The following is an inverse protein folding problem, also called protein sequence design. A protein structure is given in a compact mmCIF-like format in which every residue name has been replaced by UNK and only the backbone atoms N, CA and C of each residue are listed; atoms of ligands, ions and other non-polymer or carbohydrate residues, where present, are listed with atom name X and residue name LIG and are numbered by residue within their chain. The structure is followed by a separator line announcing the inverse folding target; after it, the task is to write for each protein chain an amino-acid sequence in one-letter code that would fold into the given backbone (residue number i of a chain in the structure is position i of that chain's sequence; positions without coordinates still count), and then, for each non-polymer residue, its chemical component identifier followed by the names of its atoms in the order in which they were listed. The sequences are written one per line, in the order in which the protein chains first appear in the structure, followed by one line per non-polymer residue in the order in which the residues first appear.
data_IF_998623755322
#
_entry.id   IF_998623755322
#
_cell.length_a   1.000
_cell.length_b   1.000
_cell.length_c   1.000
_cell.angle_alpha   90.00
_cell.angle_beta   90.00
_cell.angle_gamma   90.00
#
_symmetry.space_group_name_H-M   'P 1'
#
loop_
_entity.id
_entity.type
_entity.pdbx_description
1 polymer ?
#
# COMPACT_ATOMS: atom_id res chain seq x y z
N UNK A 1 18.59 27.76 16.48
CA UNK A 1 19.01 26.86 15.24
C UNK A 1 17.56 26.63 14.66
N UNK A 2 16.26 26.97 15.46
CA UNK A 2 15.36 26.22 15.21
C UNK A 2 14.41 26.71 14.34
N UNK A 3 14.30 27.77 13.60
CA UNK A 3 13.57 28.51 12.97
C UNK A 3 13.19 28.75 11.53
N UNK A 4 14.22 27.83 10.56
CA UNK A 4 15.20 28.07 9.41
C UNK A 4 14.06 26.70 8.45
N UNK A 5 13.65 25.93 9.28
CA UNK A 5 13.17 24.14 8.52
C UNK A 5 11.29 24.60 8.27
N UNK A 6 11.36 25.44 8.13
CA UNK A 6 9.18 25.41 8.15
C UNK A 6 9.17 26.41 7.07
N UNK A 7 9.97 27.19 6.34
CA UNK A 7 9.93 28.05 5.07
C UNK A 7 9.98 26.76 3.84
N UNK A 8 10.94 25.84 4.03
CA UNK A 8 10.85 25.17 2.85
C UNK A 8 9.42 24.03 1.82
N UNK A 9 8.78 23.66 3.04
CA UNK A 9 7.43 23.65 2.55
C UNK A 9 6.29 24.22 2.59
N UNK A 10 6.19 25.50 2.34
CA UNK A 10 5.25 26.35 2.26
C UNK A 10 5.83 26.55 0.88
N UNK A 11 6.85 26.69 0.05
CA UNK A 11 6.45 27.07 -1.25
C UNK A 11 6.51 25.90 -2.44
N UNK A 12 6.31 25.00 -2.08
CA UNK A 12 5.33 23.56 -3.32
C UNK A 12 4.11 23.75 -3.21
N UNK A 13 3.26 24.33 -2.35
CA UNK A 13 2.03 24.59 -2.28
C UNK A 13 1.21 25.56 -3.52
N UNK A 14 1.98 26.17 -4.58
CA UNK A 14 2.12 27.56 -4.63
C UNK A 14 2.33 27.50 -6.32
N UNK A 15 2.64 25.96 -6.95
CA UNK A 15 2.22 26.46 -8.59
C UNK A 15 1.32 25.71 -9.04
N UNK A 16 0.32 26.76 -9.42
CA UNK A 16 -0.86 26.89 -9.83
C UNK A 16 -1.16 26.15 -11.51
N UNK A 17 -0.29 25.82 -12.03
CA UNK A 17 -0.39 25.38 -13.31
C UNK A 17 -0.27 24.22 -13.71
N UNK A 18 0.24 22.96 -12.47
CA UNK A 18 0.49 21.96 -12.61
C UNK A 18 -0.76 20.79 -12.41
N UNK A 19 -1.64 21.45 -12.07
CA UNK A 19 -3.05 20.57 -11.23
C UNK A 19 -4.12 20.31 -12.06
N UNK A 20 -4.08 20.59 -13.06
CA UNK A 20 -5.48 21.19 -14.19
C UNK A 20 -5.94 19.70 -14.50
N UNK A 21 -5.10 18.52 -14.43
CA UNK A 21 -5.99 16.99 -15.58
C UNK A 21 -6.22 15.98 -14.15
N UNK A 22 -6.91 15.24 -14.51
CA UNK A 22 -6.98 13.54 -13.84
C UNK A 22 -6.01 12.89 -14.26
N UNK A 23 -5.29 12.58 -13.51
CA UNK A 23 -4.59 11.21 -13.61
C UNK A 23 -4.68 9.97 -13.86
N UNK A 24 -4.91 9.67 -14.75
CA UNK A 24 -5.55 8.08 -15.29
C UNK A 24 -4.79 6.55 -14.10
N UNK A 25 -5.60 5.67 -14.34
CA UNK A 25 -5.00 4.25 -14.00
C UNK A 25 -5.01 4.87 -12.80
N UNK A 26 -5.48 5.24 -11.62
CA UNK A 26 -5.27 5.24 -10.47
C UNK A 26 -6.10 4.16 -10.11
N UNK A 27 -7.04 3.37 -10.36
CA UNK A 27 -7.66 2.13 -9.64
C UNK A 27 -6.26 0.87 -9.73
N UNK A 28 -5.68 1.17 -10.38
CA UNK A 28 -4.70 -0.24 -10.02
C UNK A 28 -4.05 -0.03 -8.75
N UNK A 29 -4.19 1.03 -8.24
CA UNK A 29 -3.59 1.10 -6.37
C UNK A 29 -4.77 0.70 -5.67
N UNK A 30 -5.84 -0.35 -6.12
CA UNK A 30 -6.63 -0.73 -5.56
C UNK A 30 -6.33 -1.89 -4.81
N UNK A 31 -5.17 -2.55 -5.30
CA UNK A 31 -4.49 -3.84 -5.20
C UNK A 31 -3.06 -3.17 -4.11
N UNK A 32 -3.09 -4.07 -3.45
CA UNK A 32 -2.30 -3.27 -1.69
C UNK A 32 -0.35 -4.58 -2.51
N UNK A 33 0.04 -3.62 -3.27
CA UNK A 33 1.13 -4.44 -3.19
C UNK A 33 2.17 -4.25 -2.16
N UNK A 34 2.96 -5.41 -2.43
CA UNK A 34 3.74 -5.27 -1.40
C UNK A 34 3.65 -5.48 -0.09
N UNK A 35 1.70 -5.96 0.88
CA UNK A 35 1.48 -6.27 1.67
C UNK A 35 0.46 -7.37 1.45
N UNK A 36 1.61 -8.80 1.72
CA UNK A 36 1.22 -10.23 1.75
C UNK A 36 0.49 -10.24 3.41
N UNK A 37 0.94 -9.74 4.76
CA UNK A 37 0.94 -10.82 5.85
C UNK A 37 -0.06 -9.54 6.39
N UNK A 38 0.00 -8.63 6.30
CA UNK A 38 -1.00 -7.07 6.96
C UNK A 38 -1.37 -6.24 6.39
N UNK A 39 -3.25 -5.86 6.71
CA UNK A 39 -3.34 -4.82 5.28
C UNK A 39 -2.55 -4.07 5.35
N UNK A 40 -3.10 -3.43 4.19
CA UNK A 40 -2.25 -1.91 3.85
C UNK A 40 -1.77 -1.13 5.13
N UNK A 41 -2.84 -0.38 5.65
CA UNK A 41 -2.65 0.39 6.72
C UNK A 41 -1.64 -0.15 7.80
N UNK A 42 -1.54 -1.31 8.08
CA UNK A 42 -0.28 -2.00 9.30
C UNK A 42 1.10 -2.30 8.26
N UNK A 43 0.52 -2.62 6.92
CA UNK A 43 1.91 -3.68 6.34
C UNK A 43 3.30 -2.81 7.00
N UNK A 44 4.06 -3.91 7.84
CA UNK A 44 5.23 -3.92 8.33
C UNK A 44 6.03 -4.47 7.54
N UNK A 45 6.09 -4.40 5.85
CA UNK A 45 6.77 -5.34 4.80
C UNK A 45 7.81 -3.67 4.50
N UNK A 46 9.20 -3.74 3.63
CA UNK A 46 9.57 -2.98 3.41
C UNK A 46 8.87 -1.37 2.42
N UNK A 47 8.05 -2.37 1.44
CA UNK A 47 6.70 -2.06 0.60
C UNK A 47 5.50 -1.02 1.25
N UNK A 48 5.21 -1.44 2.71
CA UNK A 48 4.47 -0.99 3.75
C UNK A 48 4.63 0.37 3.88
N UNK A 49 5.59 1.22 3.78
CA UNK A 49 5.41 2.93 3.38
C UNK A 49 5.09 3.48 2.60
N UNK A 50 5.07 2.61 1.35
CA UNK A 50 4.06 2.65 0.15
C UNK A 50 2.20 3.26 0.32
N UNK A 51 1.97 2.46 1.39
CA UNK A 51 0.33 2.54 1.62
C UNK A 51 0.28 3.64 3.12
N UNK A 52 0.98 3.16 4.23
CA UNK A 52 0.96 4.08 5.31
C UNK A 52 2.43 4.44 5.65
N UNK A 53 3.00 5.50 5.56
CA UNK A 53 4.01 6.17 5.89
C UNK A 53 4.55 5.92 7.05
N UNK A 54 3.65 5.95 8.40
CA UNK A 54 4.01 5.74 9.49
C UNK A 54 4.92 4.33 9.78
N UNK A 55 4.40 3.25 9.10
CA UNK A 55 4.96 1.95 8.96
C UNK A 55 6.00 1.31 8.50
N UNK A 56 7.09 3.09 8.08
CA UNK A 56 8.13 2.83 7.44
C UNK A 56 9.09 3.00 8.88
N UNK A 57 8.60 3.50 10.29
CA UNK A 57 9.52 3.03 11.37
C UNK A 57 8.77 1.49 12.30
N UNK A 58 8.96 0.89 11.42
CA UNK A 58 8.87 -0.68 12.16
C UNK A 58 9.60 -1.15 13.63
N UNK A 59 8.84 -1.97 14.17
CA UNK A 59 9.60 -1.84 15.70
C UNK A 59 10.93 -2.77 15.39
N UNK A 60 11.24 -3.37 14.63
CA UNK A 60 12.27 -4.21 15.13
C UNK A 60 14.00 -3.32 14.74
N UNK A 61 14.85 -3.67 15.15
CA UNK A 61 16.50 -2.97 15.35
C UNK A 61 17.50 -2.85 13.79
N UNK A 62 17.17 -3.26 12.65
CA UNK A 62 17.57 -3.01 11.35
C UNK A 62 17.55 -2.10 11.15
N UNK A 63 18.96 -1.72 10.46
CA UNK A 63 19.37 -0.49 9.79
C UNK A 63 18.50 0.03 8.90
N UNK A 64 18.97 -1.07 8.06
CA UNK A 64 18.15 -1.17 6.82
C UNK A 64 17.41 -2.66 6.31
N UNK A 65 16.18 -2.45 5.52
CA UNK A 65 15.42 -3.37 5.16
C UNK A 65 15.03 -2.76 3.58
N UNK A 66 15.66 -4.17 3.02
CA UNK A 66 15.45 -4.31 1.38
C UNK A 66 14.34 -4.95 1.06
N UNK A 67 13.11 -4.60 0.07
CA UNK A 67 12.27 -5.48 -0.10
C UNK A 67 11.58 -5.13 -2.06
N UNK A 68 11.44 -6.31 -2.76
CA UNK A 68 10.95 -6.09 -3.77
C UNK A 68 9.37 -7.29 -3.83
N UNK A 69 8.48 -6.56 -4.95
CA UNK A 69 7.02 -7.73 -4.97
C UNK A 69 6.90 -7.75 -6.22
N UNK A 70 6.43 -8.78 -6.64
CA UNK A 70 5.52 -8.91 -7.85
C UNK A 70 4.29 -8.96 -7.71
N UNK A 71 3.00 -8.94 -8.25
CA UNK A 71 1.60 -9.28 -8.41
C UNK A 71 1.40 -9.32 -9.83
N UNK A 72 1.01 -10.32 -9.85
CA UNK A 72 0.38 -10.99 -11.46
C UNK A 72 -0.99 -11.30 -11.39
N UNK A 73 -1.98 -11.26 -12.18
CA UNK A 73 -3.37 -11.99 -12.39
C UNK A 73 -3.58 -12.99 -13.18
N UNK A 74 -4.64 -14.15 -13.17
CA UNK A 74 -3.89 -15.38 -14.16
C UNK A 74 -4.87 -15.39 -15.13
N UNK A 75 -5.70 -14.28 -15.85
CA UNK A 75 -6.23 -14.22 -16.68
C UNK A 75 -5.51 -13.70 -17.85
N UNK A 76 -6.10 -13.67 -19.16
CA UNK A 76 -5.59 -12.81 -20.58
C UNK A 76 -5.27 -11.71 -20.26
N UNK A 77 -5.98 -10.66 -19.47
CA UNK A 77 -5.85 -9.63 -19.30
C UNK A 77 -5.99 -9.72 -17.91
N UNK A 78 -4.34 -9.82 -17.59
CA UNK A 78 -3.27 -9.57 -16.59
C UNK A 78 -2.80 -8.45 -16.49
N UNK A 79 -2.96 -8.16 -14.63
CA UNK A 79 -2.93 -7.02 -13.77
C UNK A 79 -1.51 -7.73 -13.24
N UNK A 80 -0.78 -7.06 -13.82
CA UNK A 80 0.79 -7.07 -13.16
C UNK A 80 0.83 -5.84 -12.31
N UNK A 81 1.87 -6.43 -11.49
CA UNK A 81 2.39 -4.85 -11.04
C UNK A 81 3.82 -4.76 -10.09
N UNK A 82 4.69 -4.08 -9.94
CA UNK A 82 6.38 -4.45 -8.88
C UNK A 82 6.39 -3.56 -8.22
N UNK A 83 7.38 -4.00 -7.58
CA UNK A 83 7.61 -2.76 -6.32
C UNK A 83 9.04 -3.07 -5.91
N UNK A 84 9.81 -1.97 -5.97
CA UNK A 84 11.09 -1.82 -4.81
C UNK A 84 11.13 -1.11 -3.76
N UNK A 85 11.42 -1.40 -2.84
CA UNK A 85 11.33 -0.52 -2.00
C UNK A 85 12.60 -0.73 -0.57
N UNK A 86 12.80 0.24 -0.42
CA UNK A 86 14.23 0.62 0.88
C UNK A 86 13.81 1.33 1.84
N UNK A 87 14.08 0.76 3.54
CA UNK A 87 13.57 1.73 4.21
C UNK A 87 15.15 1.45 5.08
N UNK A 88 15.57 2.67 5.83
CA UNK A 88 17.06 3.40 6.62
C UNK A 88 16.39 3.87 7.76
N UNK A 89 16.88 3.11 8.73
CA UNK A 89 16.55 3.52 10.10
C UNK A 89 17.62 4.41 10.80
N UNK A 90 17.41 6.00 11.36
CA UNK A 90 18.42 5.71 12.26
C UNK A 90 18.12 6.20 13.62
N UNK A 91 19.56 5.95 14.12
CA UNK A 91 19.83 5.77 15.48
C UNK A 91 18.93 6.81 16.47
N UNK A 92 18.18 8.20 16.23
CA UNK A 92 17.95 9.12 16.68
C UNK A 92 16.21 8.39 16.89
N UNK A 93 15.85 7.33 15.84
CA UNK A 93 14.18 6.96 16.19
C UNK A 93 14.05 7.82 14.57
N UNK A 94 14.18 8.11 13.82
CA UNK A 94 13.58 8.58 12.55
C UNK A 94 14.15 7.17 12.01
N UNK A 95 12.86 7.23 10.77
CA UNK A 95 13.43 6.23 9.56
C UNK A 95 12.79 6.62 8.33
N UNK A 96 13.45 6.50 7.41
CA UNK A 96 12.97 7.28 6.27
C UNK A 96 13.33 5.99 5.11
N UNK A 97 12.08 5.94 4.07
CA UNK A 97 11.86 5.00 3.10
C UNK A 97 11.74 5.38 1.58
N UNK A 98 12.44 5.02 0.85
CA UNK A 98 12.14 5.17 -0.52
C UNK A 98 11.38 3.86 -1.63
N UNK A 99 10.41 4.20 -1.98
CA UNK A 99 9.88 3.41 -2.97
C UNK A 99 9.89 3.05 -4.47
N UNK A 100 9.66 2.41 -5.43
CA UNK A 100 9.12 2.57 -6.64
C UNK A 100 8.21 1.31 -6.54
N UNK A 101 6.85 1.77 -7.55
CA UNK A 101 6.17 0.62 -8.10
C UNK A 101 5.71 0.78 -9.31
N UNK A 102 5.08 0.00 -10.03
CA UNK A 102 4.67 0.02 -11.64
C UNK A 102 3.32 -0.91 -11.02
N UNK A 103 2.37 -0.52 -11.74
CA UNK A 103 1.15 -1.36 -12.44
C UNK A 103 0.41 -1.81 -13.60
N UNK A 104 0.47 -2.21 -14.08
CA UNK A 104 -0.46 -2.50 -15.62
C UNK A 104 -1.65 -3.53 -15.89
N UNK A 105 -2.20 -3.24 -16.61
CA UNK A 105 -3.36 -4.12 -17.22
C UNK A 105 -2.73 -4.23 -18.92
N UNK A 106 -2.08 -5.76 -19.12
CA UNK A 106 -1.91 -6.48 -20.33
C UNK A 106 -3.01 -6.20 -21.15
N UNK A 107 -2.73 -6.70 -22.74
CA UNK A 107 -3.81 -7.20 -23.73
C UNK A 107 -5.03 -6.40 -23.47
N UNK A 108 -4.87 -5.34 -23.25
CA UNK A 108 -6.61 -4.46 -23.35
C UNK A 108 -6.32 -4.08 -25.09
N UNK A 109 -6.97 -4.79 -25.57
CA UNK A 109 -7.41 -4.82 -27.56
C UNK A 109 -8.07 -3.59 -27.88
N UNK A 110 -7.63 -2.59 -29.27
CA UNK A 110 -8.61 -1.97 -29.26
C UNK A 110 -9.09 -2.45 -30.38
N UNK A 111 -10.68 -2.20 -30.75
CA UNK A 111 -11.46 -2.35 -31.28
C UNK A 111 -12.01 -1.33 -32.13
N UNK A 112 -12.93 -1.44 -32.98
CA UNK A 112 -13.81 -0.24 -33.73
C UNK A 112 -14.89 -0.94 -34.31
N UNK A 113 -15.51 -0.68 -35.30
CA UNK A 113 -16.91 -1.59 -35.77
C UNK A 113 -16.52 -2.74 -36.07
N UNK A 114 -14.72 -3.36 -36.40
CA UNK A 114 -14.84 -4.26 -37.00
C UNK A 114 -14.31 -5.22 -35.81
N UNK A 115 -14.30 -6.21 -35.71
CA UNK A 115 -13.79 -7.01 -34.33
C UNK A 115 -11.94 -7.02 -34.56
N UNK A 116 -11.83 -7.09 -35.72
CA UNK A 116 -9.88 -6.90 -35.86
C UNK A 116 -9.58 -6.25 -34.44
N UNK A 117 -8.41 -6.15 -34.03
CA UNK A 117 -7.49 -5.74 -33.22
C UNK A 117 -6.35 -4.30 -33.93
N UNK A 118 -6.85 -3.07 -33.75
CA UNK A 118 -6.36 -2.63 -34.35
C UNK A 118 -5.01 -2.00 -33.57
N UNK A 119 -4.53 -2.76 -32.23
CA UNK A 119 -3.52 -3.02 -31.68
C UNK A 119 -3.75 -3.04 -29.97
N UNK A 120 -2.64 -2.85 -29.24
CA UNK A 120 -3.01 -2.75 -27.63
C UNK A 120 -2.94 -1.32 -26.97
N UNK A 121 -3.92 -1.00 -25.73
CA UNK A 121 -3.65 0.34 -25.60
C UNK A 121 -3.07 0.15 -24.17
N UNK A 122 -2.49 1.15 -24.09
CA UNK A 122 -1.58 0.99 -22.90
C UNK A 122 -2.55 0.97 -21.23
N UNK A 123 -2.25 1.02 -20.53
CA UNK A 123 -3.16 1.00 -19.41
C UNK A 123 -2.02 0.88 -17.90
N UNK A 124 -1.22 1.57 -17.90
CA UNK A 124 -0.28 1.62 -16.87
C UNK A 124 -0.21 2.93 -15.96
N UNK A 125 0.39 2.79 -14.32
CA UNK A 125 0.35 3.53 -13.62
C UNK A 125 1.72 3.45 -12.61
N UNK A 126 2.77 4.21 -12.84
CA UNK A 126 3.89 4.39 -11.99
C UNK A 126 3.75 5.24 -10.84
N UNK A 127 4.22 4.86 -9.52
CA UNK A 127 3.99 5.82 -8.17
C UNK A 127 5.72 5.93 -7.66
N UNK A 128 6.13 6.28 -7.50
CA UNK A 128 7.17 6.90 -6.39
C UNK A 128 7.07 7.25 -5.22
N UNK A 129 7.53 6.73 -4.22
CA UNK A 129 7.52 7.45 -2.99
C UNK A 129 8.59 7.88 -1.92
N UNK A 130 9.29 9.06 -1.45
CA UNK A 130 9.85 8.96 -0.24
C UNK A 130 8.63 9.45 0.91
N UNK A 131 9.34 8.40 1.88
CA UNK A 131 8.72 8.74 3.71
C UNK A 131 9.16 9.14 4.59
N UNK A 132 9.00 9.57 5.51
CA UNK A 132 10.02 9.93 6.99
C UNK A 132 8.68 9.41 7.64
N UNK A 133 9.45 8.88 8.71
CA UNK A 133 8.43 8.44 9.74
C UNK A 133 9.28 8.71 11.52
N UNK A 134 8.41 8.95 12.35
CA UNK A 134 8.88 9.04 13.70
C UNK A 134 8.19 8.55 14.91
N UNK A 135 8.66 7.98 15.82
CA UNK A 135 7.98 7.98 17.30
C UNK A 135 7.81 9.15 17.63
N UNK A 136 6.18 9.85 17.93
CA UNK A 136 6.07 11.11 18.44
C UNK A 136 5.82 11.13 20.09
N UNK A 137 5.55 9.49 20.72
CA UNK A 137 5.60 9.41 21.99
C UNK A 137 5.71 8.09 22.17
N UNK A 138 5.81 7.28 23.11
CA UNK A 138 5.66 6.03 22.94
C UNK A 138 4.52 5.18 22.63
N UNK A 139 4.54 4.24 21.77
CA UNK A 139 3.48 3.50 21.30
C UNK A 139 3.12 4.69 19.82
N UNK A 140 3.41 5.59 19.50
CA UNK A 140 2.36 6.61 18.35
C UNK A 140 3.52 6.67 17.64
N UNK A 141 3.69 6.33 16.28
CA UNK A 141 4.23 6.68 15.24
C UNK A 141 4.09 7.26 14.21
N UNK A 142 4.21 8.77 13.82
CA UNK A 142 3.33 9.45 12.40
C UNK A 142 4.62 9.34 11.61
N UNK A 143 3.95 9.45 9.75
CA UNK A 143 4.76 9.59 9.45
C UNK A 143 4.02 10.38 7.98
N UNK A 144 4.98 10.73 6.91
CA UNK A 144 4.84 11.42 5.66
C UNK A 144 5.45 11.16 4.68
N UNK A 145 4.79 11.38 3.66
CA UNK A 145 4.79 10.46 2.47
C UNK A 145 4.80 11.78 1.21
N UNK A 146 5.92 11.86 0.01
CA UNK A 146 5.51 12.52 -0.85
C UNK A 146 6.01 11.77 -1.64
N UNK A 147 4.60 12.15 -2.87
CA UNK A 147 4.81 11.11 -4.21
C UNK A 147 4.87 11.70 -5.31
N UNK A 148 5.18 11.00 -6.19
CA UNK A 148 5.02 11.41 -7.79
C UNK A 148 4.19 9.78 -8.19
N UNK A 149 3.36 10.56 -9.13
CA UNK A 149 2.50 9.60 -9.82
C UNK A 149 2.77 9.72 -11.45
N UNK A 150 2.89 9.21 -12.23
CA UNK A 150 2.42 9.01 -13.60
C UNK A 150 1.41 8.08 -13.62
N UNK A 151 0.37 7.98 -15.06
CA UNK A 151 -0.55 7.13 -15.41
C UNK A 151 -0.80 7.12 -16.24
N UNK A 152 -0.85 6.55 -17.55
CA UNK A 152 -1.23 5.91 -18.92
C UNK A 152 -2.50 5.06 -19.22
N UNK A 153 -3.09 6.17 -20.19
CA UNK A 153 -4.72 5.08 -20.51
C UNK A 153 -4.84 5.56 -22.01
N UNK A 154 -4.66 4.77 -23.03
CA UNK A 154 -3.76 4.92 -24.27
C UNK A 154 -3.55 6.12 -24.49
N UNK A 155 -3.47 7.20 -25.16
CA UNK A 155 -2.90 8.88 -25.76
C UNK A 155 -2.72 9.32 -24.31
N UNK A 156 -3.27 9.20 -23.38
CA UNK A 156 -3.45 10.05 -21.97
C UNK A 156 -2.41 9.71 -21.36
N UNK A 157 -1.36 10.81 -20.71
CA UNK A 157 -0.25 10.56 -20.49
C UNK A 157 -0.19 11.86 -19.54
N UNK A 158 -0.36 11.30 -18.20
CA UNK A 158 -0.62 12.81 -17.23
C UNK A 158 -0.19 12.03 -15.71
N UNK A 159 0.71 13.19 -15.16
CA UNK A 159 1.35 13.07 -13.86
C UNK A 159 1.07 13.97 -12.71
N UNK A 160 1.34 13.36 -11.39
CA UNK A 160 0.74 14.21 -10.24
C UNK A 160 1.51 13.95 -9.05
N UNK A 161 2.09 15.10 -7.84
CA UNK A 161 2.43 15.06 -6.98
C UNK A 161 1.38 14.61 -5.90
N UNK A 162 1.55 14.17 -4.91
CA UNK A 162 0.43 13.62 -3.35
C UNK A 162 1.77 13.73 -2.71
N UNK A 163 0.60 14.21 -1.06
CA UNK A 163 1.10 14.16 0.06
C UNK A 163 0.11 13.59 1.27
N UNK A 164 1.14 12.58 1.70
CA UNK A 164 0.28 11.45 2.76
C UNK A 164 0.68 11.68 4.28
N UNK A 165 -0.41 11.34 4.74
CA UNK A 165 0.06 11.30 6.27
C UNK A 165 -0.54 10.24 7.19
N UNK A 166 0.23 9.34 7.61
CA UNK A 166 -0.11 8.14 8.22
C UNK A 166 0.09 8.24 9.62
N UNK A 167 -0.45 7.55 10.42
CA UNK A 167 -0.34 6.97 11.94
C UNK A 167 -0.65 5.73 12.29
N UNK A 168 0.32 5.70 13.70
CA UNK A 168 0.30 3.91 13.43
C UNK A 168 0.34 4.04 15.42
N UNK A 169 -0.72 3.24 15.93
CA UNK A 169 -0.74 2.99 17.22
C UNK A 169 -0.08 1.55 17.90
N UNK A 170 0.94 0.82 18.65
CA UNK A 170 1.00 0.17 18.52
C UNK A 170 1.10 -0.22 20.13
N UNK A 171 0.59 -1.58 20.37
CA UNK A 171 0.29 -2.10 22.05
C UNK A 171 -0.02 -0.80 22.70
N UNK A 172 -1.37 -0.86 22.69
CA UNK A 172 -2.40 -0.49 23.72
C UNK A 172 -2.17 -1.46 24.67
N UNK A 173 -2.15 -0.69 26.07
CA UNK A 173 -1.60 -1.41 27.40
C UNK A 173 -2.68 -2.28 27.39
N UNK A 174 -3.93 -2.27 27.23
CA UNK A 174 -4.89 -3.53 27.73
C UNK A 174 -5.22 -4.25 26.52
N UNK A 175 -4.87 -4.73 25.57
CA UNK A 175 -5.66 -5.48 24.38
C UNK A 175 -4.51 -5.69 23.65
N UNK A 176 -3.27 -5.17 24.05
CA UNK A 176 -1.80 -5.21 22.81
C UNK A 176 -2.58 -5.04 21.48
N UNK A 177 -3.58 -4.06 20.89
CA UNK A 177 -3.83 -3.65 19.75
C UNK A 177 -3.19 -2.70 19.05
N UNK A 178 -3.31 -2.70 17.72
CA UNK A 178 -2.72 -1.89 17.43
C UNK A 178 -3.75 -1.46 16.21
N UNK A 179 -3.42 0.22 16.06
CA UNK A 179 -4.90 0.74 15.19
C UNK A 179 -3.71 1.41 14.32
N UNK A 180 -3.71 1.70 12.91
CA UNK A 180 -3.52 2.42 11.66
C UNK A 180 -4.41 3.11 11.14
N UNK A 181 -4.19 4.26 10.35
CA UNK A 181 -5.28 5.48 9.81
C UNK A 181 -3.95 6.46 8.32
N UNK A 182 -4.28 5.58 7.50
CA UNK A 182 -3.44 6.89 6.59
C UNK A 182 -4.51 7.64 5.66
N UNK A 183 -3.59 8.58 4.40
CA UNK A 183 -4.41 9.13 3.66
C UNK A 183 -3.07 8.07 2.70
N UNK A 184 -4.17 8.42 1.33
CA UNK A 184 -3.27 7.51 0.16
C UNK A 184 -3.48 8.89 -1.20
N UNK A 185 -2.32 8.85 -1.76
CA UNK A 185 -2.91 10.04 -3.10
C UNK A 185 -3.62 11.16 -2.49
N UNK A 186 -3.25 11.84 -1.64
CA UNK A 186 -3.81 13.07 -1.20
C UNK A 186 -3.32 14.47 -2.01
N UNK A 187 -4.08 15.22 -2.63
CA UNK A 187 -3.68 16.04 -3.45
C UNK A 187 -4.51 17.36 -2.82
N UNK A 188 -4.08 18.38 -2.20
CA UNK A 188 -4.42 19.56 -1.55
C UNK A 188 -5.35 19.94 -2.93
N UNK A 189 -6.52 20.94 -2.42
CA UNK A 189 -6.59 22.14 -3.53
C UNK A 189 -7.40 21.66 -4.50
N UNK A 190 -7.91 20.35 -4.51
CA UNK A 190 -8.05 19.61 -5.93
C UNK A 190 -9.71 18.81 -5.75
N UNK A 191 -10.62 19.17 -7.10
CA UNK A 191 -11.88 18.80 -7.01
C UNK A 191 -12.33 17.13 -6.57
N UNK A 192 -13.31 16.64 -6.47
CA UNK A 192 -14.15 15.58 -6.04
C UNK A 192 -13.67 14.28 -6.66
N UNK A 193 -13.45 14.47 -7.82
CA UNK A 193 -12.40 13.14 -8.47
C UNK A 193 -10.60 12.56 -8.37
N UNK A 194 -10.92 13.19 -7.64
CA UNK A 194 -9.11 13.22 -6.52
C UNK A 194 -9.40 13.54 -5.01
N UNK A 195 -10.00 13.12 -4.41
CA UNK A 195 -10.14 12.36 -2.90
C UNK A 195 -9.32 11.15 -2.62
N UNK A 196 -8.49 12.02 -1.52
CA UNK A 196 -7.70 10.64 -0.90
C UNK A 196 -8.14 9.51 -0.48
N UNK A 197 -7.67 8.46 -0.99
CA UNK A 197 -8.37 6.94 -0.01
C UNK A 197 -7.74 7.18 1.26
N UNK A 198 -8.64 6.37 2.17
CA UNK A 198 -8.34 6.23 3.56
C UNK A 198 -7.86 4.96 3.79
N UNK A 199 -6.77 4.99 4.33
CA UNK A 199 -6.43 3.82 4.23
C UNK A 199 -7.02 3.05 6.62
N UNK A 200 -7.62 2.55 6.65
CA UNK A 200 -7.67 2.39 8.37
C UNK A 200 -7.32 0.71 8.62
N UNK A 201 -6.38 0.25 9.80
CA UNK A 201 -6.99 -1.30 9.99
C UNK A 201 -6.95 -1.28 11.80
N UNK A 202 -7.38 -1.84 12.59
CA UNK A 202 -7.12 -2.23 13.66
C UNK A 202 -7.15 -3.91 14.07
N UNK A 203 -6.18 -4.14 14.70
CA UNK A 203 -6.24 -5.69 15.61
C UNK A 203 -6.30 -5.47 16.81
N UNK A 204 -6.20 -6.59 17.43
CA UNK A 204 -5.80 -7.45 18.92
C UNK A 204 -5.22 -8.66 18.77
N UNK A 205 -4.15 -8.85 19.71
CA UNK A 205 -3.57 -10.19 20.12
C UNK A 205 -4.72 -11.30 20.93
N UNK A 206 -5.01 -12.00 20.43
CA UNK A 206 -6.15 -12.73 20.84
C UNK A 206 -6.12 -14.24 22.09
N UNK A 207 -4.53 -14.12 21.29
CA UNK A 207 -3.67 -15.30 22.32
C UNK A 207 -2.18 -15.55 21.93
N UNK A 208 -1.08 -16.03 22.82
CA UNK A 208 0.19 -15.98 22.40
C UNK A 208 1.34 -15.46 22.66
N UNK A 209 2.50 -15.69 22.08
CA UNK A 209 3.24 -15.02 22.71
C UNK A 209 4.20 -14.11 21.30
N UNK A 210 5.04 -13.36 21.43
CA UNK A 210 6.14 -12.85 19.86
C UNK A 210 6.07 -13.83 18.85
N UNK A 211 6.18 -14.83 19.15
CA UNK A 211 6.71 -16.03 18.41
C UNK A 211 6.03 -17.27 18.01
N UNK A 212 4.60 -17.06 18.82
CA UNK A 212 3.40 -17.84 18.55
C UNK A 212 2.35 -16.87 19.03
N UNK A 213 1.89 -16.07 18.14
CA UNK A 213 0.90 -15.17 18.00
C UNK A 213 -0.48 -15.44 17.47
N UNK A 214 -2.00 -15.03 17.55
CA UNK A 214 -2.99 -15.01 16.64
C UNK A 214 -3.42 -13.93 17.00
N UNK A 215 -3.87 -13.00 16.19
CA UNK A 215 -4.41 -11.77 15.63
C UNK A 215 -5.57 -11.60 15.15
N UNK A 216 -6.43 -11.07 15.68
CA UNK A 216 -8.02 -10.63 14.79
C UNK A 216 -8.51 -9.24 14.56
N UNK A 217 -8.82 -8.79 13.17
CA UNK A 217 -8.53 -7.50 12.94
C UNK A 217 -9.43 -7.00 11.84
N UNK A 218 -9.86 -5.78 11.71
CA UNK A 218 -10.32 -5.45 10.74
C UNK A 218 -9.86 -4.56 10.04
N UNK A 219 -10.12 -4.56 8.94
CA UNK A 219 -9.07 -3.42 7.65
C UNK A 219 -10.40 -2.55 6.67
N UNK A 220 -10.14 -1.34 6.68
CA UNK A 220 -11.17 -0.18 5.63
C UNK A 220 -9.71 -0.18 4.96
N UNK A 221 -10.15 0.05 3.24
CA UNK A 221 -9.69 0.73 2.28
C UNK A 221 -10.73 1.61 1.87
N UNK A 222 -10.83 3.15 1.68
CA UNK A 222 -11.55 4.27 0.85
C UNK A 222 -11.13 4.22 -0.31
N UNK A 223 -11.64 3.32 -0.95
CA UNK A 223 -10.78 3.89 -2.73
C UNK A 223 -11.36 4.41 -3.52
N UNK A 224 -10.75 4.71 -4.16
CA UNK A 224 -11.30 6.53 -5.49
C UNK A 224 -12.94 5.78 -5.79
N UNK A 225 -13.36 6.71 -6.21
CA UNK A 225 -14.85 7.04 -6.68
C UNK A 225 -15.92 6.56 -6.23
N UNK A 226 -15.49 6.25 -4.42
CA UNK A 226 -16.67 5.93 -3.73
C UNK A 226 -17.05 4.58 -3.63
N UNK A 227 -15.61 3.85 -3.98
CA UNK A 227 -15.35 2.46 -3.66
C UNK A 227 -14.84 1.95 -2.13
N UNK A 228 -15.58 1.20 -1.55
CA UNK A 228 -14.94 0.79 -0.33
C UNK A 228 -14.95 -0.53 0.09
N UNK A 229 -13.56 -0.84 0.61
CA UNK A 229 -13.69 -2.20 1.03
C UNK A 229 -13.24 -2.30 2.81
N UNK A 230 -14.14 -3.33 2.96
CA UNK A 230 -14.22 -3.42 4.76
C UNK A 230 -13.91 -4.87 4.55
N UNK A 231 -12.81 -5.51 5.71
CA UNK A 231 -13.45 -6.84 5.85
C UNK A 231 -12.16 -7.39 7.11
N UNK A 232 -13.01 -8.57 7.94
CA UNK A 232 -12.09 -9.33 8.77
C UNK A 232 -11.08 -9.81 8.43
N UNK A 233 -9.83 -9.86 9.29
CA UNK A 233 -8.69 -10.40 9.02
C UNK A 233 -8.56 -11.15 10.45
N UNK A 234 -7.89 -12.17 10.00
CA UNK A 234 -6.72 -13.36 11.26
C UNK A 234 -5.33 -13.24 10.77
N UNK A 235 -4.69 -13.34 11.71
CA UNK A 235 -3.03 -13.41 11.23
C UNK A 235 -2.87 -14.38 12.58
N UNK A 236 -1.96 -15.90 12.20
CA UNK A 236 -1.06 -16.51 12.80
C UNK A 236 0.17 -16.02 12.48
N UNK A 237 1.14 -16.45 13.67
CA UNK A 237 2.34 -16.60 13.90
C UNK A 237 2.93 -17.75 13.90
N UNK A 238 3.60 -18.33 13.73
CA UNK A 238 4.78 -19.33 14.16
C UNK A 238 5.68 -19.79 14.15
N UNK A 239 6.68 -19.73 15.01
CA UNK A 239 8.18 -19.68 14.94
C UNK A 239 8.58 -18.50 13.41
N UNK A 240 8.58 -18.81 12.52
CA UNK A 240 9.26 -18.68 11.49
C UNK A 240 8.38 -18.81 9.59
N UNK A 241 7.00 -19.22 10.65
CA UNK A 241 5.46 -18.86 9.26
C UNK A 241 4.82 -17.99 9.55
N UNK A 242 4.40 -16.80 9.25
CA UNK A 242 3.52 -16.52 9.27
C UNK A 242 2.17 -16.69 8.39
N UNK A 243 0.99 -16.57 8.93
CA UNK A 243 -0.15 -17.16 7.87
C UNK A 243 -1.14 -15.69 8.13
N UNK A 244 -2.07 -15.54 6.82
CA UNK A 244 -3.19 -14.64 6.82
C UNK A 244 -4.36 -14.95 6.28
N UNK A 245 -5.46 -14.73 6.78
CA UNK A 245 -6.83 -14.73 6.07
C UNK A 245 -7.14 -13.67 6.33
N UNK A 246 -8.12 -13.26 5.09
CA UNK A 246 -8.98 -12.32 5.25
C UNK A 246 -10.28 -12.54 4.52
N UNK A 247 -11.33 -11.77 4.66
CA UNK A 247 -12.67 -11.60 4.16
C UNK A 247 -12.93 -10.44 3.68
N UNK A 248 -12.89 -9.90 2.28
CA UNK A 248 -12.80 -8.32 2.14
C UNK A 248 -14.65 -8.16 1.31
N UNK A 249 -14.83 -7.33 1.57
CA UNK A 249 -16.38 -6.93 0.86
C UNK A 249 -15.85 -5.41 0.44
N UNK A 250 -16.14 -5.52 -1.30
CA UNK A 250 -15.47 -4.03 -1.46
C UNK A 250 -17.19 -3.78 -2.12
N UNK A 251 -17.74 -2.89 -1.93
CA UNK A 251 -18.67 -1.68 -2.15
C UNK A 251 -18.70 -0.65 -2.84
N UNK A 252 -19.16 -0.87 -4.54
CA UNK A 252 -18.91 0.69 -5.46
C UNK A 252 -20.33 0.96 -6.26
N UNK A 253 -20.48 1.87 -6.43
CA UNK A 253 -21.82 2.11 -7.46
C UNK A 253 -23.37 1.21 -7.20
N UNK A 254 -23.45 0.80 -5.88
CA UNK A 254 -24.27 -0.06 -5.40
C UNK A 254 -24.43 -1.76 -5.83
N UNK A 255 -23.28 -1.71 -5.89
CA UNK A 255 -22.85 -3.39 -6.49
C UNK A 255 -21.74 -3.70 -4.92
N UNK A 256 -22.27 -4.83 -4.79
CA UNK A 256 -20.91 -5.38 -3.74
C UNK A 256 -20.20 -7.15 -4.15
N UNK A 257 -19.18 -6.89 -3.90
CA UNK A 257 -18.44 -8.31 -4.26
C UNK A 257 -17.41 -8.51 -3.04
N UNK A 258 -17.49 -9.83 -2.94
CA UNK A 258 -16.97 -10.50 -1.58
C UNK A 258 -15.51 -10.98 -2.49
N UNK A 259 -14.43 -11.19 -1.84
CA UNK A 259 -12.81 -11.71 -2.07
C UNK A 259 -12.59 -12.57 -1.05
N UNK A 260 -11.84 -13.16 -1.26
CA UNK A 260 -11.13 -14.10 -0.05
C UNK A 260 -9.48 -13.91 -0.04
N UNK A 261 -8.60 -13.41 0.52
CA UNK A 261 -7.29 -13.36 0.13
C UNK A 261 -6.75 -14.17 1.34
N UNK A 262 -5.52 -14.98 1.34
CA UNK A 262 -4.90 -15.68 2.11
C UNK A 262 -3.19 -14.83 1.49
N UNK A 263 -2.15 -14.55 2.75
CA UNK A 263 -1.19 -15.13 2.55
C UNK A 263 -0.47 -16.31 3.67
N UNK A 264 0.97 -16.18 2.83
CA UNK A 264 2.07 -17.01 4.11
C UNK A 264 3.65 -16.30 3.81
N UNK A 265 4.09 -16.20 5.06
CA UNK A 265 5.85 -15.53 4.99
C UNK A 265 6.40 -16.73 5.34
N UNK A 266 7.82 -16.84 5.08
CA UNK A 266 8.42 -18.10 5.49
C UNK A 266 9.87 -16.81 5.68
N UNK A 267 9.81 -16.31 6.90
CA UNK A 267 11.51 -16.54 7.86
C UNK A 267 12.48 -17.17 8.22
N UNK A 268 13.60 -16.77 6.94
CA UNK A 268 15.07 -17.63 7.30
C UNK A 268 15.98 -16.74 6.93
N UNK A 269 16.88 -16.31 8.15
CA UNK A 269 17.87 -15.54 8.91
C UNK A 269 17.44 -14.21 8.29
N UNK A 270 18.19 -13.84 7.50
CA UNK A 270 17.76 -12.62 7.36
C UNK A 270 16.97 -11.76 5.76
N UNK A 271 16.14 -13.06 5.82
CA UNK A 271 15.46 -13.18 4.07
C UNK A 271 13.70 -13.81 4.93
N UNK A 272 12.82 -12.43 3.99
CA UNK A 272 11.61 -13.10 4.10
C UNK A 272 11.18 -13.27 2.92
N UNK A 273 10.32 -14.38 2.24
CA UNK A 273 9.84 -14.69 1.03
C UNK A 273 8.31 -14.78 2.05
N UNK A 274 7.47 -13.81 0.95
CA UNK A 274 5.90 -13.61 1.22
C UNK A 274 4.77 -14.16 -0.23
N UNK A 275 4.17 -14.87 0.12
CA UNK A 275 3.44 -15.49 -1.03
C UNK A 275 1.52 -14.66 -0.14
N UNK A 276 1.04 -14.28 -1.90
CA UNK A 276 -0.54 -13.66 -1.16
C UNK A 276 -1.21 -14.20 -2.09
N UNK A 277 -2.28 -14.63 -2.38
CA UNK A 277 -3.54 -14.77 -3.03
C UNK A 277 -4.84 -14.62 -3.06
N UNK A 278 -5.63 -14.20 -3.57
CA UNK A 278 -6.71 -12.76 -3.65
C UNK A 278 -7.72 -13.97 -4.77
N UNK A 279 -8.82 -14.54 -4.19
CA UNK A 279 -9.45 -14.88 -4.68
C UNK A 279 -10.83 -14.07 -4.69
N UNK A 280 -11.98 -13.94 -6.10
CA UNK A 280 -13.01 -12.75 -5.79
C UNK A 280 -13.38 -12.84 -7.13
N UNK A 281 -14.90 -12.47 -6.89
CA UNK A 281 -15.82 -12.08 -8.31
C UNK A 281 -15.19 -11.31 -9.55
N UNK A 282 -14.15 -11.61 -9.40
CA UNK A 282 -13.42 -10.15 -10.67
C UNK A 282 -13.08 -11.20 -12.08
N UNK A 283 -13.74 -11.15 -13.48
CA UNK A 283 -13.16 -11.28 -14.49
C UNK A 283 -11.59 -11.49 -14.69
N UNK A 284 -10.94 -10.60 -13.94
CA UNK A 284 -9.50 -10.55 -13.88
C UNK A 284 -8.77 -12.23 -13.48
N UNK A 285 -9.66 -13.19 -12.96
CA UNK A 285 -9.03 -14.07 -12.04
C UNK A 285 -8.38 -13.90 -11.19
N UNK A 286 -8.05 -15.26 -10.22
CA UNK A 286 -7.20 -14.97 -9.16
C UNK A 286 -5.92 -13.90 -9.32
N UNK A 287 -5.73 -13.07 -8.42
CA UNK A 287 -4.51 -12.14 -8.32
C UNK A 287 -3.20 -13.15 -7.28
N UNK A 288 -2.39 -13.24 -7.34
CA UNK A 288 -1.02 -13.63 -7.00
C UNK A 288 -0.16 -12.45 -6.64
N UNK A 289 0.40 -12.43 -5.72
CA UNK A 289 1.48 -11.91 -5.55
C UNK A 289 3.03 -12.24 -4.46
N UNK A 290 4.16 -12.21 -5.00
CA UNK A 290 5.11 -12.55 -4.65
C UNK A 290 5.40 -11.61 -3.70
N UNK A 291 6.60 -11.84 -2.57
CA UNK A 291 7.29 -10.78 -1.67
C UNK A 291 8.77 -11.46 -1.51
N UNK A 292 10.42 -10.45 -1.63
CA UNK A 292 11.22 -10.73 -1.02
C UNK A 292 12.09 -9.55 -0.50
N UNK A 293 11.96 -9.94 1.03
CA UNK A 293 12.48 -8.76 1.55
C UNK A 293 14.21 -9.33 2.61
N UNK A 294 14.87 -8.89 2.65
CA UNK A 294 16.13 -8.54 3.22
C UNK A 294 16.48 -7.64 4.73
N UNK A 295 16.45 -7.63 5.79
CA UNK A 295 17.04 -6.95 6.81
C UNK A 295 18.50 -7.07 6.82
N UNK A 296 18.89 -6.13 7.06
CA UNK A 296 20.75 -5.61 7.40
C UNK A 296 20.67 -4.90 8.34
N UNK A 297 21.66 -5.40 9.06
CA UNK A 297 22.09 -4.49 10.70
C UNK A 297 23.28 -3.67 10.07
#
# INVERSE_FOLDING_TARGET
MRRKFLCGLAAFAWAPGLWAQPVPARDLWEFPLGSVLEPAALASEPGGGLWNPATTLTSGTERWRLGVAALSSASDQSVDGQLIAATFRRTNGIAFGASIARSAVASILRTETDPQSLGEVPYSSLLMSITAARAIVPHVTAGVALRYREGHADQLVNHAFAADLGIIVHSLPVLDARIAVSSFLWRPGKEIDDRPAVLAAVDARLMGTTDRETRLGLSYNGVNRGAKELGPFVSWRFDRVDLRGAYLRTSASGRSVSRIRWGMALHYARYVVGFAREEGASELGPLYQFTLSSMLR
#
